data_IF_215145650273
#
_entry.id   IF_215145650273
#
_cell.length_a   1.000
_cell.length_b   1.000
_cell.length_c   1.000
_cell.angle_alpha   90.00
_cell.angle_beta   90.00
_cell.angle_gamma   90.00
#
_symmetry.space_group_name_H-M   'P 1'
#
loop_
_entity.id
_entity.type
_entity.pdbx_description
1 polymer ?
#
# COMPACT_ATOMS: atom_id res chain seq x y z
N UNK A 1 -45.66 -11.02 40.11
CA UNK A 1 -47.19 -12.01 39.81
C UNK A 1 -46.84 -11.78 38.66
N UNK A 2 -46.73 -13.36 38.17
CA UNK A 2 -47.25 -14.78 37.20
C UNK A 2 -46.25 -14.36 36.28
N UNK A 3 -45.57 -15.35 35.66
CA UNK A 3 -45.38 -16.56 34.87
C UNK A 3 -46.40 -16.96 34.47
N UNK A 4 -45.64 -17.84 33.55
CA UNK A 4 -46.15 -18.97 32.53
C UNK A 4 -46.23 -19.00 30.60
N UNK A 5 -46.05 -19.85 29.85
CA UNK A 5 -45.84 -21.19 29.59
C UNK A 5 -45.06 -21.34 28.58
N UNK A 6 -44.68 -22.50 28.37
CA UNK A 6 -44.26 -23.09 27.22
C UNK A 6 -44.90 -23.70 26.07
N UNK A 7 -44.61 -23.84 24.85
CA UNK A 7 -44.90 -25.60 23.94
C UNK A 7 -44.41 -25.61 23.26
N UNK A 8 -43.37 -27.33 23.54
CA UNK A 8 -42.78 -27.49 22.13
C UNK A 8 -43.92 -28.53 21.75
N UNK A 9 -43.94 -28.91 20.09
CA UNK A 9 -44.17 -30.01 19.40
C UNK A 9 -43.19 -29.94 18.79
N UNK A 10 -43.14 -31.46 18.45
CA UNK A 10 -42.73 -32.67 17.76
C UNK A 10 -43.73 -32.96 16.65
N UNK A 11 -43.62 -33.59 15.64
CA UNK A 11 -44.21 -33.86 14.95
C UNK A 11 -43.53 -35.31 14.24
N UNK A 12 -43.47 -36.63 14.25
CA UNK A 12 -42.74 -37.50 13.36
C UNK A 12 -43.94 -38.40 12.62
N UNK A 13 -44.12 -38.57 10.82
CA UNK A 13 -44.64 -39.44 10.26
C UNK A 13 -43.98 -39.92 9.36
N UNK A 14 -43.81 -41.18 9.66
CA UNK A 14 -43.18 -42.42 8.85
C UNK A 14 -44.51 -42.89 7.76
N UNK A 15 -44.12 -42.94 6.54
CA UNK A 15 -45.09 -44.22 6.40
C UNK A 15 -44.25 -44.65 4.93
N UNK A 16 -43.91 -45.78 5.20
CA UNK A 16 -43.64 -47.05 4.31
C UNK A 16 -44.43 -47.37 3.65
N UNK A 17 -44.45 -47.69 2.04
CA UNK A 17 -45.08 -48.86 0.99
C UNK A 17 -44.41 -49.26 0.04
N UNK A 18 -43.92 -50.46 -0.06
CA UNK A 18 -43.05 -50.93 -1.01
C UNK A 18 -44.26 -51.04 -2.34
N UNK A 19 -43.24 -50.91 -3.96
CA UNK A 19 -44.00 -52.51 -4.90
C UNK A 19 -42.28 -52.02 -5.35
N UNK A 20 -42.19 -53.12 -6.03
CA UNK A 20 -41.46 -53.63 -7.01
C UNK A 20 -41.26 -53.20 -8.79
N UNK A 21 -40.19 -52.96 -9.16
CA UNK A 21 -40.39 -52.95 -10.67
C UNK A 21 -38.91 -52.61 -11.39
N UNK A 22 -38.54 -54.13 -11.67
CA UNK A 22 -36.83 -54.17 -12.49
C UNK A 22 -36.56 -53.33 -13.40
N UNK A 23 -36.01 -52.52 -13.92
CA UNK A 23 -35.14 -52.30 -14.82
C UNK A 23 -34.05 -51.66 -15.00
N UNK A 24 -32.81 -52.30 -15.57
CA UNK A 24 -31.23 -52.01 -15.70
C UNK A 24 -30.77 -50.51 -14.62
N UNK A 25 -29.58 -50.79 -14.48
CA UNK A 25 -28.56 -49.33 -14.35
C UNK A 25 -28.21 -48.56 -15.44
N UNK A 26 -29.16 -47.51 -15.54
CA UNK A 26 -27.89 -46.44 -16.32
C UNK A 26 -26.68 -46.23 -15.76
N UNK A 27 -25.57 -45.77 -16.37
CA UNK A 27 -24.74 -45.45 -16.25
C UNK A 27 -24.10 -43.85 -15.94
N UNK A 28 -23.83 -44.04 -14.05
CA UNK A 28 -23.75 -42.83 -14.41
C UNK A 28 -22.40 -42.44 -14.34
N UNK A 29 -22.32 -41.33 -15.12
CA UNK A 29 -21.49 -39.99 -15.30
C UNK A 29 -21.02 -39.74 -14.15
N UNK A 30 -19.79 -40.14 -13.77
CA UNK A 30 -18.60 -39.48 -12.59
C UNK A 30 -18.20 -38.41 -13.11
N UNK A 31 -18.56 -37.08 -12.79
CA UNK A 31 -18.35 -35.98 -12.93
C UNK A 31 -16.64 -36.02 -11.89
N UNK A 32 -16.17 -35.89 -12.68
CA UNK A 32 -14.70 -36.08 -11.92
C UNK A 32 -14.63 -34.57 -12.10
N UNK A 33 -14.93 -33.93 -10.38
CA UNK A 33 -14.34 -33.11 -9.82
C UNK A 33 -12.71 -32.47 -10.06
N UNK A 34 -12.36 -31.63 -10.88
CA UNK A 34 -11.03 -31.35 -10.90
C UNK A 34 -11.23 -30.20 -10.10
N UNK A 35 -10.55 -30.67 -9.69
CA UNK A 35 -9.69 -29.90 -8.17
C UNK A 35 -8.36 -28.77 -8.79
N UNK A 36 -8.65 -27.64 -9.46
CA UNK A 36 -7.35 -27.07 -9.66
C UNK A 36 -6.92 -26.61 -8.47
N UNK A 37 -5.99 -27.26 -8.28
CA UNK A 37 -4.96 -26.35 -7.39
C UNK A 37 -4.28 -25.42 -7.48
N UNK A 38 -4.88 -24.20 -7.02
CA UNK A 38 -4.60 -22.86 -7.06
C UNK A 38 -3.02 -22.78 -6.78
N UNK A 39 -1.79 -23.52 -7.05
CA UNK A 39 -0.57 -23.38 -6.24
C UNK A 39 -0.22 -21.87 -7.20
N UNK A 40 -0.54 -21.16 -6.07
CA UNK A 40 0.07 -19.76 -5.93
C UNK A 40 2.46 -20.24 -6.28
N UNK A 41 2.80 -19.73 -6.99
CA UNK A 41 4.65 -20.54 -7.28
C UNK A 41 4.64 -19.64 -6.46
N UNK A 42 5.94 -20.53 -5.07
CA UNK A 42 5.98 -20.26 -3.44
C UNK A 42 7.14 -18.76 -4.28
N UNK A 43 7.30 -17.80 -3.48
CA UNK A 43 8.09 -16.69 -3.56
C UNK A 43 9.26 -17.34 -3.47
N UNK A 44 10.38 -16.80 -4.49
CA UNK A 44 11.62 -17.47 -4.28
C UNK A 44 12.54 -16.95 -2.78
N UNK A 45 12.85 -17.94 -2.10
CA UNK A 45 13.33 -17.76 -1.10
C UNK A 45 14.77 -17.40 -1.59
N UNK A 46 15.42 -16.31 -1.39
CA UNK A 46 16.62 -15.20 -1.38
C UNK A 46 17.37 -16.08 -0.52
N UNK A 47 18.62 -16.06 -0.86
CA UNK A 47 19.88 -16.72 -0.56
C UNK A 47 20.42 -15.48 0.69
N UNK A 48 20.53 -15.97 2.18
CA UNK A 48 20.85 -15.24 3.24
C UNK A 48 22.27 -14.56 2.75
N UNK A 49 21.76 -13.52 3.73
CA UNK A 49 22.97 -12.28 3.58
C UNK A 49 22.98 -11.64 4.80
N UNK A 50 24.36 -10.72 5.39
CA UNK A 50 24.38 -9.77 6.31
C UNK A 50 25.11 -8.87 6.18
N UNK A 51 25.58 -8.37 4.98
CA UNK A 51 26.70 -7.52 4.48
C UNK A 51 25.75 -7.16 3.08
N UNK A 52 25.97 -5.90 2.84
CA UNK A 52 25.51 -4.45 1.75
C UNK A 52 26.69 -4.00 1.52
N UNK A 53 27.28 -3.83 0.22
CA UNK A 53 28.69 -3.27 -0.57
C UNK A 53 27.69 -2.88 -1.56
N UNK A 54 27.74 -1.20 -1.46
CA UNK A 54 27.62 -0.45 -2.43
C UNK A 54 28.41 -0.52 -3.62
N UNK A 55 27.42 -0.22 -5.24
CA UNK A 55 28.26 -0.55 -6.27
C UNK A 55 28.26 0.66 -7.08
N UNK A 56 26.83 1.17 -7.70
CA UNK A 56 26.41 1.83 -8.12
C UNK A 56 25.21 2.64 -8.00
N UNK A 57 25.34 4.07 -8.76
CA UNK A 57 23.76 4.68 -8.92
C UNK A 57 23.73 4.73 -10.44
N UNK A 58 22.28 4.65 -10.63
CA UNK A 58 21.68 5.32 -11.61
C UNK A 58 20.94 5.93 -11.68
N UNK A 59 20.08 6.51 -12.64
CA UNK A 59 19.17 7.82 -12.71
C UNK A 59 18.24 7.53 -14.03
N UNK A 60 17.15 7.46 -13.79
CA UNK A 60 16.02 7.17 -14.28
C UNK A 60 15.41 8.54 -14.67
N UNK A 61 14.94 9.04 -15.53
CA UNK A 61 13.88 10.17 -15.52
C UNK A 61 12.33 9.34 -15.27
N UNK A 62 11.76 10.33 -14.32
CA UNK A 62 10.26 10.47 -14.67
C UNK A 62 9.29 11.83 -14.61
N UNK A 63 8.42 11.54 -14.24
CA UNK A 63 7.56 12.73 -14.51
C UNK A 63 8.11 14.14 -12.97
N UNK A 64 7.53 15.11 -13.65
CA UNK A 64 7.66 16.16 -12.12
C UNK A 64 6.70 15.61 -10.97
N UNK A 65 7.53 15.96 -9.72
CA UNK A 65 6.44 15.68 -8.53
C UNK A 65 6.41 14.18 -7.96
N UNK A 66 7.13 13.23 -8.61
CA UNK A 66 7.42 12.34 -8.50
C UNK A 66 7.20 11.57 -6.45
N UNK A 67 5.93 11.42 -6.18
CA UNK A 67 5.88 11.48 -4.92
C UNK A 67 6.07 9.62 -4.20
N UNK A 68 6.03 8.68 -4.83
CA UNK A 68 6.11 7.54 -4.20
C UNK A 68 6.34 6.52 -5.45
N UNK A 69 7.42 5.22 -4.89
CA UNK A 69 7.37 4.20 -5.67
C UNK A 69 7.08 3.00 -5.14
N UNK A 70 6.62 1.76 -5.85
CA UNK A 70 6.53 0.81 -5.36
C UNK A 70 6.07 0.24 -6.38
N UNK A 71 7.28 -1.52 -5.71
CA UNK A 71 7.68 -2.82 -6.68
C UNK A 71 5.83 -3.59 -6.49
N UNK A 72 5.85 -3.87 -7.45
CA UNK A 72 4.89 -5.45 -7.81
C UNK A 72 5.49 -6.78 -6.55
N UNK A 73 5.05 -7.68 -6.61
CA UNK A 73 5.97 -8.96 -5.57
C UNK A 73 6.98 -9.24 -6.13
N UNK A 74 6.54 -9.58 -7.15
CA UNK A 74 7.89 -10.28 -7.94
C UNK A 74 8.95 -9.79 -8.75
N UNK A 75 8.86 -7.94 -7.93
CA UNK A 75 9.77 -7.28 -8.25
C UNK A 75 10.36 -6.46 -9.81
N UNK A 76 9.52 -7.25 -11.06
CA UNK A 76 10.04 -6.80 -12.16
C UNK A 76 8.95 -5.61 -12.51
N UNK A 77 8.12 -5.14 -11.83
CA UNK A 77 7.77 -3.73 -12.19
C UNK A 77 7.57 -2.76 -10.86
N UNK A 78 7.88 -1.95 -11.55
CA UNK A 78 7.66 -0.51 -10.56
C UNK A 78 6.88 0.70 -11.00
N UNK A 79 5.83 0.96 -9.84
CA UNK A 79 5.05 2.08 -10.18
C UNK A 79 5.26 3.10 -9.36
N UNK A 80 5.29 4.37 -10.14
CA UNK A 80 5.69 5.36 -9.94
C UNK A 80 4.58 6.85 -9.73
N UNK A 81 4.17 7.62 -8.57
CA UNK A 81 3.03 8.38 -8.63
C UNK A 81 3.50 9.57 -8.78
N UNK A 82 3.19 10.14 -9.84
CA UNK A 82 3.79 11.40 -10.52
C UNK A 82 3.00 12.50 -10.13
N UNK A 83 2.67 13.38 -8.87
CA UNK A 83 1.87 14.01 -9.01
C UNK A 83 1.92 15.33 -9.30
N UNK A 84 2.73 15.95 -9.78
CA UNK A 84 2.58 17.09 -11.01
C UNK A 84 2.35 16.66 -12.27
N UNK A 85 2.57 15.59 -12.39
CA UNK A 85 2.37 15.10 -13.93
C UNK A 85 1.23 14.36 -14.22
N UNK A 86 0.50 14.39 -12.89
CA UNK A 86 -0.93 13.40 -12.69
C UNK A 86 -1.39 12.27 -13.43
N UNK A 87 -0.34 11.42 -13.11
CA UNK A 87 0.14 9.75 -13.75
C UNK A 87 0.92 8.88 -12.67
N UNK A 88 0.46 7.43 -13.13
CA UNK A 88 1.12 6.78 -12.87
C UNK A 88 2.14 5.96 -13.87
N UNK A 89 3.78 6.37 -13.46
CA UNK A 89 4.61 5.33 -14.33
C UNK A 89 4.73 4.12 -14.46
N UNK A 90 4.64 3.23 -14.83
CA UNK A 90 4.94 1.47 -14.62
C UNK A 90 6.50 1.63 -15.71
N UNK A 91 7.80 1.04 -14.39
CA UNK A 91 8.64 0.64 -15.09
C UNK A 91 8.91 -0.46 -15.04
N UNK A 92 10.10 -1.29 -16.12
CA UNK A 92 10.20 -2.11 -16.32
C UNK A 92 11.73 -2.54 -15.34
N UNK A 93 11.61 -2.87 -14.55
CA UNK A 93 13.06 -3.18 -13.55
C UNK A 93 14.27 -3.34 -14.23
N UNK A 94 14.02 -4.55 -14.87
CA UNK A 94 15.77 -4.89 -15.92
C UNK A 94 16.14 -3.95 -16.65
N UNK A 95 14.89 -3.46 -17.63
CA UNK A 95 15.41 -2.52 -18.96
C UNK A 95 15.29 -1.23 -18.41
N UNK A 96 15.03 -0.68 -16.96
CA UNK A 96 14.56 1.06 -16.63
C UNK A 96 13.93 1.60 -17.18
N UNK A 97 13.41 1.33 -17.97
CA UNK A 97 12.28 2.13 -19.56
C UNK A 97 11.10 2.01 -18.41
N UNK A 98 10.63 3.10 -18.86
CA UNK A 98 8.87 3.18 -18.71
C UNK A 98 8.00 2.37 -19.89
N UNK A 99 7.12 1.22 -19.32
CA UNK A 99 6.75 0.82 -20.17
C UNK A 99 4.95 1.00 -20.04
N UNK A 100 4.49 2.02 -19.41
CA UNK A 100 3.02 2.21 -19.75
C UNK A 100 3.13 3.37 -18.80
N UNK A 101 2.05 4.51 -19.35
CA UNK A 101 1.82 5.72 -18.11
C UNK A 101 0.15 5.58 -17.89
N UNK A 102 -0.24 5.57 -16.88
CA UNK A 102 -1.82 5.93 -16.68
C UNK A 102 -1.55 7.43 -16.21
N UNK A 103 -2.54 7.84 -17.65
CA UNK A 103 -2.52 9.58 -17.05
C UNK A 103 -3.87 9.70 -17.01
N UNK A 104 -4.15 10.32 -15.99
CA UNK A 104 -5.41 10.88 -15.83
C UNK A 104 -5.72 12.30 -16.46
N UNK A 105 -6.98 12.34 -16.76
CA UNK A 105 -7.50 13.23 -17.51
C UNK A 105 -7.67 14.22 -15.87
N UNK A 106 -7.19 15.76 -16.46
CA UNK A 106 -7.31 16.83 -15.39
C UNK A 106 -8.62 17.51 -15.24
N UNK A 107 -8.99 17.41 -14.25
CA UNK A 107 -10.48 18.21 -13.85
C UNK A 107 -10.14 19.53 -12.62
N UNK A 108 -10.56 19.93 -12.62
CA UNK A 108 -10.19 21.47 -11.68
C UNK A 108 -10.91 20.80 -10.06
N UNK A 109 -10.10 21.49 -9.48
CA UNK A 109 -10.42 21.05 -8.24
C UNK A 109 -9.62 22.49 -6.83
N UNK A 110 -9.55 21.83 -6.02
CA UNK A 110 -8.82 22.48 -4.61
C UNK A 110 -7.54 21.84 -4.12
N UNK A 111 -6.52 22.39 -4.13
CA UNK A 111 -5.22 21.94 -3.41
C UNK A 111 -5.21 22.52 -2.16
N UNK A 112 -3.61 22.43 -1.58
CA UNK A 112 -3.13 23.32 -0.52
C UNK A 112 -2.04 23.65 -0.84
N UNK A 113 -1.99 24.89 -0.64
CA UNK A 113 -0.89 25.64 -0.35
C UNK A 113 0.05 25.71 0.87
N UNK A 114 1.25 24.55 1.30
CA UNK A 114 1.90 23.84 2.32
C UNK A 114 2.15 25.49 3.24
N UNK A 115 2.91 26.13 2.27
CA UNK A 115 3.77 27.17 2.87
C UNK A 115 2.50 28.32 3.38
N UNK A 116 1.75 28.86 2.62
CA UNK A 116 0.33 30.01 3.34
C UNK A 116 -0.40 29.17 4.04
N UNK A 117 -0.18 28.12 4.35
CA UNK A 117 -1.69 27.16 4.95
C UNK A 117 -2.64 27.91 4.70
N UNK A 118 -3.15 27.72 3.00
CA UNK A 118 -4.07 28.28 2.50
C UNK A 118 -4.84 27.15 1.27
N UNK A 119 -6.13 27.35 1.08
CA UNK A 119 -6.57 26.16 -0.46
C UNK A 119 -6.30 27.37 -1.49
N UNK A 120 -6.05 26.65 -2.29
CA UNK A 120 -5.74 26.72 -3.89
C UNK A 120 -6.13 26.66 -4.85
N UNK A 121 -6.29 27.01 -6.25
CA UNK A 121 -6.51 26.23 -7.10
C UNK A 121 -5.83 25.23 -7.87
N UNK A 122 -6.13 24.00 -8.17
CA UNK A 122 -5.39 22.92 -9.06
C UNK A 122 -6.40 22.05 -9.40
N UNK A 123 -5.75 20.95 -9.13
CA UNK A 123 -6.35 19.54 -10.09
C UNK A 123 -6.75 18.41 -9.60
N UNK A 124 -7.94 17.82 -9.43
CA UNK A 124 -8.32 16.66 -8.38
C UNK A 124 -7.25 15.32 -8.18
N UNK A 125 -6.48 14.92 -9.70
CA UNK A 125 -6.27 13.96 -10.13
C UNK A 125 -4.39 14.08 -9.66
N UNK A 126 -4.28 13.98 -8.67
CA UNK A 126 -2.82 14.30 -8.27
C UNK A 126 -2.14 12.69 -7.39
N UNK A 127 -1.65 11.85 -7.91
CA UNK A 127 -1.48 10.79 -7.41
C UNK A 127 -0.82 10.67 -6.60
N UNK A 128 -0.46 10.56 -4.99
CA UNK A 128 0.57 10.42 -3.87
C UNK A 128 1.17 8.77 -3.60
N UNK A 129 0.24 8.37 -3.28
CA UNK A 129 0.86 6.68 -2.90
C UNK A 129 -0.25 5.62 -3.67
N UNK A 130 0.45 4.47 -3.47
CA UNK A 130 -0.24 3.31 -4.05
C UNK A 130 -0.11 1.98 -3.43
N UNK A 131 -0.83 1.56 -3.26
CA UNK A 131 -0.76 0.10 -2.81
C UNK A 131 -1.38 -1.02 -3.91
N UNK A 132 -0.31 -1.96 -3.95
CA UNK A 132 -0.91 -3.59 -5.29
C UNK A 132 -1.99 -4.54 -3.86
N UNK A 133 -3.02 -4.82 -4.70
CA UNK A 133 -3.48 -5.92 -3.83
C UNK A 133 -4.32 -6.94 -5.19
N UNK A 134 -4.61 -8.32 -4.69
CA UNK A 134 -5.09 -9.54 -5.48
C UNK A 134 -4.07 -10.09 -6.59
N UNK A 135 -2.68 -10.39 -5.74
CA UNK A 135 -1.76 -11.36 -6.44
C UNK A 135 -1.08 -9.91 -7.95
N UNK A 136 -1.20 -8.59 -6.89
CA UNK A 136 -0.69 -7.53 -7.98
C UNK A 136 -1.69 -6.87 -9.33
N UNK A 137 -2.96 -7.94 -9.17
CA UNK A 137 -4.02 -6.95 -10.35
C UNK A 137 -4.48 -6.22 -10.10
N UNK A 138 -4.06 -5.04 -8.98
CA UNK A 138 -5.31 -4.20 -8.57
C UNK A 138 -4.14 -3.17 -7.85
N UNK A 139 -3.79 -1.97 -9.23
CA UNK A 139 -3.10 -0.58 -8.41
C UNK A 139 -4.36 0.06 -7.62
N UNK A 140 -4.02 0.56 -6.19
CA UNK A 140 -4.63 1.20 -5.66
C UNK A 140 -3.98 2.48 -5.60
N UNK A 141 -4.55 4.02 -6.15
CA UNK A 141 -4.16 4.91 -6.02
C UNK A 141 -4.59 5.91 -5.40
N UNK A 142 -4.09 6.14 -4.01
CA UNK A 142 -4.51 7.86 -3.23
C UNK A 142 -4.34 9.47 -4.42
N UNK A 143 -5.21 9.59 -4.64
CA UNK A 143 -5.65 10.99 -5.23
C UNK A 143 -5.84 12.33 -4.45
N UNK A 144 -4.56 12.79 -4.37
CA UNK A 144 -4.56 13.51 -3.15
C UNK A 144 -5.69 15.06 -3.07
N UNK A 145 -5.88 15.50 -4.39
CA UNK A 145 -7.22 16.59 -4.44
C UNK A 145 -8.69 16.46 -4.43
N UNK A 146 -8.51 15.08 -4.68
CA UNK A 146 -10.02 14.04 -5.30
C UNK A 146 -10.66 13.78 -3.70
N UNK A 147 -10.19 13.78 -2.73
CA UNK A 147 -10.69 13.32 -1.62
C UNK A 147 -10.82 11.75 -1.54
N UNK A 148 -10.29 10.59 -2.37
CA UNK A 148 -10.76 9.36 -2.38
C UNK A 148 -9.06 8.62 -2.86
N UNK A 149 -9.63 7.40 -3.24
CA UNK A 149 -8.89 6.41 -3.89
C UNK A 149 -8.97 6.05 -5.25
N UNK A 150 -8.22 5.54 -6.10
CA UNK A 150 -8.84 4.41 -7.37
C UNK A 150 -8.70 3.36 -7.37
N UNK A 151 -8.60 2.07 -7.95
CA UNK A 151 -8.31 1.07 -8.19
C UNK A 151 -8.11 1.03 -10.02
N UNK A 152 -6.73 0.68 -9.92
CA UNK A 152 -6.77 0.67 -12.09
C UNK A 152 -6.78 -0.90 -11.94
N UNK A 153 -7.37 -1.69 -12.69
CA UNK A 153 -7.06 -3.51 -13.10
C UNK A 153 -5.70 -3.27 -14.37
N UNK A 154 -4.25 -3.73 -13.67
CA UNK A 154 -3.44 -3.61 -14.28
C UNK A 154 -3.49 -4.65 -15.83
N UNK A 155 -3.86 -6.26 -15.88
CA UNK A 155 -3.69 -6.22 -16.70
C UNK A 155 -4.97 -6.93 -17.65
N UNK A 156 -6.13 -6.67 -17.15
CA UNK A 156 -7.67 -6.67 -17.76
C UNK A 156 -8.26 -6.14 -17.44
N UNK A 157 -8.30 -5.11 -18.87
CA UNK A 157 -8.68 -3.19 -18.78
C UNK A 157 -10.36 -3.38 -18.97
N UNK A 158 -10.87 -4.81 -19.28
CA UNK A 158 -12.16 -4.81 -19.51
C UNK A 158 -12.93 -4.72 -17.87
N UNK A 159 -12.29 -4.53 -17.18
CA UNK A 159 -12.89 -4.23 -15.49
C UNK A 159 -12.57 -3.19 -15.20
N UNK A 160 -12.01 -2.32 -15.88
CA UNK A 160 -11.59 -0.72 -15.95
C UNK A 160 -13.23 -0.06 -16.15
N UNK A 161 -13.60 -0.58 -16.60
CA UNK A 161 -15.14 0.18 -17.77
C UNK A 161 -15.86 0.05 -16.66
N UNK A 162 -16.52 1.21 -16.65
CA UNK A 162 -18.12 1.34 -15.81
C UNK A 162 -19.38 0.31 -16.23
N UNK A 163 -19.66 -0.41 -15.54
CA UNK A 163 -20.94 -0.98 -15.61
C UNK A 163 -22.11 -0.38 -16.38
N UNK A 164 -22.92 -1.07 -16.64
CA UNK A 164 -23.93 -0.60 -17.60
C UNK A 164 -25.28 -0.31 -15.74
N UNK A 165 -25.72 -0.04 -15.79
CA UNK A 165 -26.67 0.59 -14.67
C UNK A 165 -26.07 1.19 -12.96
N UNK A 166 -24.78 1.36 -13.56
CA UNK A 166 -23.89 2.02 -12.13
C UNK A 166 -24.48 3.25 -12.14
N UNK A 167 -25.04 3.32 -10.76
CA UNK A 167 -25.30 5.15 -10.03
C UNK A 167 -25.25 6.09 -10.69
N UNK A 168 -25.84 7.51 -11.41
CA UNK A 168 -25.13 8.40 -11.37
C UNK A 168 -24.10 9.43 -10.44
N UNK A 169 -24.46 9.07 -9.19
CA UNK A 169 -23.56 9.11 -8.26
C UNK A 169 -22.40 9.01 -7.93
N UNK A 170 -21.96 7.76 -8.70
CA UNK A 170 -20.76 6.96 -8.54
C UNK A 170 -19.40 7.79 -9.20
N UNK A 171 -18.68 8.70 -8.60
CA UNK A 171 -18.06 9.35 -8.90
C UNK A 171 -16.58 8.00 -10.03
N UNK A 172 -16.11 9.07 -11.12
CA UNK A 172 -15.28 7.78 -11.70
C UNK A 172 -14.27 9.07 -12.31
N UNK A 173 -13.22 8.87 -12.61
CA UNK A 173 -11.78 9.31 -13.33
C UNK A 173 -11.65 8.69 -14.47
N UNK A 174 -11.85 9.41 -15.90
CA UNK A 174 -10.87 9.20 -16.80
C UNK A 174 -9.41 8.70 -16.72
N UNK A 175 -8.91 7.26 -17.29
CA UNK A 175 -7.23 7.31 -17.54
C UNK A 175 -7.11 6.61 -19.02
N UNK A 176 -6.18 7.32 -19.17
CA UNK A 176 -5.56 7.07 -20.48
C UNK A 176 -4.21 6.54 -20.28
N UNK A 177 -4.09 4.96 -21.12
CA UNK A 177 -3.25 4.13 -20.90
C UNK A 177 -2.57 4.60 -22.31
N UNK A 178 -0.80 5.16 -22.25
CA UNK A 178 0.25 5.69 -23.00
C UNK A 178 1.22 4.11 -22.91
N UNK A 179 1.79 4.07 -24.09
CA UNK A 179 2.60 2.90 -24.25
C UNK A 179 3.45 3.85 -24.61
N UNK A 180 4.70 4.38 -24.46
CA UNK A 180 5.86 4.89 -25.06
C UNK A 180 6.44 4.24 -26.07
N UNK A 181 6.37 5.40 -27.23
CA UNK A 181 7.90 4.46 -28.78
C UNK A 181 6.41 3.72 -29.00
N UNK A 182 4.91 4.13 -28.99
CA UNK A 182 3.87 3.42 -29.64
C UNK A 182 2.74 4.14 -30.08
N UNK A 183 1.71 4.00 -31.41
CA UNK A 183 0.75 4.76 -30.91
C UNK A 183 -0.51 4.13 -30.66
N UNK A 184 -0.11 2.88 -29.51
CA UNK A 184 -1.32 2.51 -29.20
C UNK A 184 -1.77 2.93 -27.59
N UNK A 185 -2.86 3.26 -27.75
CA UNK A 185 -3.50 4.01 -26.21
C UNK A 185 -5.02 3.09 -25.98
N UNK A 186 -5.09 3.03 -24.68
CA UNK A 186 -6.19 2.40 -24.29
C UNK A 186 -6.87 2.98 -22.92
N UNK A 187 -8.33 3.66 -23.27
CA UNK A 187 -8.77 4.23 -22.15
C UNK A 187 -10.14 3.81 -21.51
N UNK A 188 -10.04 4.48 -20.32
CA UNK A 188 -11.02 3.81 -19.15
C UNK A 188 -11.45 4.96 -17.95
N UNK A 189 -12.93 4.78 -17.92
CA UNK A 189 -13.35 5.41 -16.41
C UNK A 189 -12.82 4.23 -15.19
N UNK A 190 -12.26 4.77 -14.29
CA UNK A 190 -12.11 3.83 -12.83
C UNK A 190 -12.95 4.55 -11.68
N UNK A 191 -13.20 4.13 -10.61
CA UNK A 191 -14.42 4.59 -9.86
C UNK A 191 -13.46 4.85 -9.07
N UNK A 192 -13.89 6.26 -8.84
CA UNK A 192 -13.47 6.97 -7.15
C UNK A 192 -14.34 6.59 -5.95
N UNK A 193 -13.49 6.05 -5.32
CA UNK A 193 -14.21 5.67 -3.62
C UNK A 193 -13.74 6.45 -2.49
N UNK A 194 -14.65 7.60 -2.69
CA UNK A 194 -14.26 8.72 -1.43
C UNK A 194 -13.57 8.66 -0.14
N UNK A 195 -12.90 8.33 0.31
CA UNK A 195 -12.08 8.07 2.17
C UNK A 195 -11.83 9.62 2.88
N UNK A 196 -11.31 10.57 2.63
CA UNK A 196 -11.74 11.78 2.84
C UNK A 196 -10.73 12.80 2.47
N UNK A 197 -10.90 14.03 3.21
CA UNK A 197 -9.76 14.98 2.73
C UNK A 197 -8.24 14.40 3.21
N UNK A 198 -7.44 15.11 1.50
CA UNK A 198 -6.08 14.17 1.02
C UNK A 198 -5.65 12.87 1.81
N UNK A 199 -5.77 12.43 0.97
CA UNK A 199 -5.66 10.64 0.95
C UNK A 199 -4.20 10.95 1.11
N UNK A 200 -3.70 9.95 1.70
CA UNK A 200 -2.06 9.55 1.20
C UNK A 200 -1.60 8.01 1.57
N UNK A 201 -0.90 7.67 2.15
CA UNK A 201 -0.17 6.18 2.62
C UNK A 201 -1.96 5.12 2.57
N UNK A 202 -1.63 3.70 1.73
CA UNK A 202 -2.19 3.46 1.96
C UNK A 202 -1.62 1.85 2.07
N UNK A 203 -2.41 1.08 2.66
CA UNK A 203 -2.04 -0.26 3.33
C UNK A 203 -2.71 -1.42 3.33
N UNK A 204 -2.60 -2.93 3.05
CA UNK A 204 -3.37 -3.63 3.16
C UNK A 204 -3.40 -4.77 3.78
N UNK A 205 -4.66 -5.30 4.19
CA UNK A 205 -4.16 -6.76 4.91
C UNK A 205 -3.63 -7.79 3.44
N UNK A 206 -2.59 -8.99 4.49
CA UNK A 206 -2.20 -10.05 3.16
C UNK A 206 -3.04 -10.73 2.41
N UNK A 207 -4.42 -10.89 2.69
CA UNK A 207 -5.52 -11.33 2.46
C UNK A 207 -6.02 -10.39 1.20
N UNK A 208 -5.49 -9.53 0.67
CA UNK A 208 -6.43 -8.35 -0.03
C UNK A 208 -8.02 -7.90 0.30
N UNK A 209 -8.30 -8.30 1.92
CA UNK A 209 -9.10 -8.01 2.45
C UNK A 209 -9.72 -6.59 2.29
N UNK A 210 -8.93 -5.97 2.51
CA UNK A 210 -8.69 -4.97 3.34
C UNK A 210 -7.99 -3.99 2.98
N UNK A 211 -8.36 -2.63 2.39
CA UNK A 211 -7.61 -1.67 3.14
C UNK A 211 -7.26 -0.40 3.85
N UNK A 212 -6.74 0.20 4.41
CA UNK A 212 -6.70 1.62 5.29
C UNK A 212 -5.87 2.37 4.34
N UNK A 213 -6.57 3.56 4.28
CA UNK A 213 -6.36 4.50 3.61
C UNK A 213 -5.91 5.96 4.97
N UNK A 214 -4.61 6.16 5.18
CA UNK A 214 -4.56 7.73 5.99
C UNK A 214 -5.22 8.80 4.98
N UNK A 215 -6.00 9.99 5.29
CA UNK A 215 -6.86 10.96 5.55
C UNK A 215 -6.35 11.93 6.18
N UNK A 216 -5.09 12.80 5.60
CA UNK A 216 -4.33 13.81 6.40
C UNK A 216 -5.27 15.00 7.17
N UNK A 217 -6.37 15.63 6.40
CA UNK A 217 -6.84 17.22 6.57
C UNK A 217 -8.27 16.44 6.87
N UNK A 218 -8.66 15.25 6.65
CA UNK A 218 -9.63 14.53 7.87
C UNK A 218 -9.73 13.81 9.26
N UNK A 219 -8.18 13.78 9.69
CA UNK A 219 -7.61 13.60 10.27
C UNK A 219 -8.37 12.21 10.71
N UNK A 220 -7.93 11.52 10.07
CA UNK A 220 -8.65 9.85 10.22
C UNK A 220 -8.33 8.95 9.54
N UNK A 221 -8.54 7.68 9.26
CA UNK A 221 -8.07 6.87 8.70
C UNK A 221 -9.69 5.83 7.96
N UNK A 222 -9.51 5.86 6.87
CA UNK A 222 -10.73 4.93 6.00
C UNK A 222 -10.32 3.56 6.46
N UNK A 223 -11.29 2.74 6.56
CA UNK A 223 -11.20 0.91 6.45
C UNK A 223 -12.17 0.68 5.36
N UNK A 224 -11.64 -0.30 3.65
CA UNK A 224 -12.27 -0.72 2.78
C UNK A 224 -12.39 -1.98 2.94
N UNK A 225 -13.26 -2.76 2.87
CA UNK A 225 -13.51 -3.64 2.44
C UNK A 225 -13.60 -3.72 0.37
N UNK A 226 -12.48 -4.95 0.24
CA UNK A 226 -12.36 -5.13 -0.93
C UNK A 226 -13.05 -6.37 -1.39
N UNK A 227 -13.74 -6.70 -3.11
CA UNK A 227 -14.40 -7.24 -3.66
C UNK A 227 -14.23 -7.47 -5.06
N UNK A 228 -12.83 -7.29 -5.48
CA UNK A 228 -12.33 -8.21 -6.96
C UNK A 228 -13.53 -8.31 -7.84
N UNK A 229 -14.68 -8.85 -7.95
CA UNK A 229 -15.92 -9.28 -8.66
C UNK A 229 -17.08 -8.12 -8.62
N UNK A 230 -17.19 -7.34 -7.35
CA UNK A 230 -17.96 -6.43 -7.44
C UNK A 230 -17.28 -5.07 -7.56
N UNK A 231 -17.88 -4.42 -8.56
CA UNK A 231 -18.20 -2.50 -8.47
C UNK A 231 -18.41 -1.79 -7.79
N UNK A 232 -17.49 -1.39 -6.94
CA UNK A 232 -16.20 -0.47 -7.62
C UNK A 232 -15.65 -1.10 -7.01
N UNK A 233 -15.42 -2.23 -6.25
CA UNK A 233 -14.20 -3.29 -5.96
C UNK A 233 -13.61 -2.85 -4.48
N UNK A 234 -14.42 -2.03 -3.68
CA UNK A 234 -13.96 -1.66 -2.73
C UNK A 234 -15.27 -0.99 -2.14
N UNK A 235 -15.51 -0.88 -1.07
CA UNK A 235 -16.43 -0.12 0.43
C UNK A 235 -15.99 0.82 1.41
N UNK A 236 -15.89 1.97 1.36
CA UNK A 236 -15.56 2.45 2.94
C UNK A 236 -16.44 1.31 3.86
N UNK A 237 -16.06 0.90 5.16
CA UNK A 237 -16.85 0.13 6.13
C UNK A 237 -16.29 0.78 7.52
N UNK A 238 -15.53 1.54 7.47
CA UNK A 238 -15.31 2.22 8.75
C UNK A 238 -14.25 3.49 8.75
N UNK A 239 -14.39 4.34 9.26
CA UNK A 239 -13.69 5.60 9.89
C UNK A 239 -12.75 5.46 11.19
N UNK A 240 -11.55 5.47 11.18
CA UNK A 240 -10.91 5.28 12.33
C UNK A 240 -10.24 7.16 12.33
N UNK A 241 -10.82 8.00 13.90
CA UNK A 241 -10.49 9.15 14.28
C UNK A 241 -9.33 8.87 14.45
N UNK A 242 -8.06 9.63 14.28
CA UNK A 242 -6.73 9.93 14.96
C UNK A 242 -6.82 11.69 15.48
N UNK A 243 -6.02 11.57 16.83
CA UNK A 243 -5.95 13.10 17.71
C UNK A 243 -5.23 14.27 16.49
N UNK A 244 -4.49 13.47 15.58
CA UNK A 244 -3.50 14.53 14.23
C UNK A 244 -3.57 14.21 13.05
N UNK A 245 -2.98 14.44 12.20
CA UNK A 245 -2.56 13.88 10.95
C UNK A 245 -1.88 12.50 11.04
N UNK A 246 -2.67 11.76 10.46
CA UNK A 246 -2.39 10.36 10.09
C UNK A 246 -1.25 10.35 8.85
N UNK A 247 0.03 9.71 8.72
CA UNK A 247 0.21 9.56 8.16
C UNK A 247 0.99 7.81 7.60
N UNK A 248 1.97 7.36 7.74
CA UNK A 248 2.17 5.92 7.99
C UNK A 248 1.70 4.89 8.56
N UNK A 249 1.01 3.81 7.83
CA UNK A 249 0.08 2.52 8.61
C UNK A 249 1.01 1.35 7.96
N UNK A 250 1.24 0.39 8.99
CA UNK A 250 1.68 -0.90 8.89
C UNK A 250 0.57 -1.50 9.38
N UNK A 251 -0.06 -2.84 8.13
CA UNK A 251 -0.83 -4.00 9.46
C UNK A 251 0.02 -4.96 9.99
N UNK A 252 0.06 -5.54 10.80
CA UNK A 252 0.26 -6.90 11.38
C UNK A 252 -0.82 -7.70 11.03
N UNK A 253 -0.80 -8.46 10.38
CA UNK A 253 -1.85 -9.69 9.72
C UNK A 253 -1.77 -10.83 11.04
N UNK A 254 -0.56 -11.33 11.56
CA UNK A 254 -0.30 -12.01 12.38
C UNK A 254 -0.82 -12.24 13.71
N UNK A 255 -0.76 -10.47 14.15
CA UNK A 255 -1.56 -10.07 15.71
C UNK A 255 -3.22 -9.51 15.23
N UNK A 256 -3.15 -9.63 13.72
CA UNK A 256 -4.90 -8.37 13.28
C UNK A 256 -4.92 -7.88 13.48
N UNK A 257 -3.98 -6.97 13.54
CA UNK A 257 -3.74 -5.36 14.56
C UNK A 257 -2.72 -4.42 13.01
N UNK A 258 -3.16 -3.11 13.25
CA UNK A 258 -2.70 -2.51 12.86
C UNK A 258 -2.18 -1.10 13.06
N UNK A 259 -1.02 -0.45 12.75
CA UNK A 259 -0.96 0.98 14.10
C UNK A 259 -0.49 2.17 12.67
N UNK A 260 -1.13 3.30 13.30
CA UNK A 260 -0.39 4.32 12.11
C UNK A 260 -0.66 5.40 12.54
N UNK A 261 1.21 5.59 12.22
CA UNK A 261 1.18 6.94 12.69
C UNK A 261 0.96 8.47 12.65
N UNK A 262 0.72 9.05 13.79
CA UNK A 262 0.39 10.64 14.15
C UNK A 262 1.60 11.26 13.51
N UNK A 263 1.37 11.89 12.37
CA UNK A 263 2.55 12.45 11.77
C UNK A 263 2.05 13.98 13.06
N UNK A 264 1.36 14.80 12.82
CA UNK A 264 0.91 15.73 14.01
C UNK A 264 1.06 15.64 15.22
N UNK A 265 1.59 14.56 16.01
CA UNK A 265 1.61 14.43 17.25
C UNK A 265 2.63 13.70 17.67
N UNK A 266 2.46 13.31 19.01
CA UNK A 266 4.23 12.09 19.34
C UNK A 266 2.52 10.93 19.77
N UNK A 267 2.42 10.51 18.64
CA UNK A 267 1.19 8.83 18.88
C UNK A 267 1.76 7.81 17.73
N UNK A 268 1.36 6.33 17.70
CA UNK A 268 0.83 5.84 16.97
C UNK A 268 -0.28 5.24 17.50
N UNK A 269 -1.52 5.01 16.68
CA UNK A 269 -2.45 4.25 16.92
C UNK A 269 -2.52 2.95 17.00
N UNK A 270 -2.31 2.10 17.76
CA UNK A 270 -2.56 0.38 17.66
C UNK A 270 -4.30 0.31 16.88
N UNK A 271 -5.03 -0.38 16.12
CA UNK A 271 -5.75 -0.28 15.75
C UNK A 271 -6.46 -2.13 15.69
N UNK A 272 -7.20 -2.48 16.10
CA UNK A 272 -7.82 -3.90 16.23
C UNK A 272 -8.29 -4.20 14.89
N UNK A 273 -8.04 -5.25 14.09
CA UNK A 273 -8.49 -5.36 12.79
C UNK A 273 -9.80 -6.10 12.21
N UNK A 274 -10.11 -6.80 13.91
CA UNK A 274 -11.89 -6.91 13.66
C UNK A 274 -12.71 -6.01 13.86
N UNK A 275 -12.84 -5.02 14.79
CA UNK A 275 -13.76 -4.21 15.11
C UNK A 275 -13.04 -2.78 14.08
N UNK A 276 -11.94 -2.59 13.92
CA UNK A 276 -11.79 -0.95 13.22
C UNK A 276 -11.40 -0.42 14.15
N UNK A 277 -11.43 -0.45 15.25
CA UNK A 277 -11.46 0.48 16.28
C UNK A 277 -9.79 0.67 17.22
N UNK A 278 -9.39 1.93 17.78
CA UNK A 278 -8.24 2.03 18.22
C UNK A 278 -8.42 1.37 19.86
N UNK A 279 -7.49 0.14 19.73
CA UNK A 279 -7.78 -0.39 21.32
C UNK A 279 -6.65 0.43 22.16
N UNK A 280 -5.40 0.81 21.84
CA UNK A 280 -4.53 1.43 22.05
C UNK A 280 -3.74 2.70 21.57
N UNK A 281 -3.17 3.64 22.20
CA UNK A 281 -2.37 4.94 21.79
C UNK A 281 -0.96 4.91 22.53
N UNK A 282 -0.01 4.56 21.55
CA UNK A 282 1.37 4.31 21.87
C UNK A 282 1.93 5.67 21.93
N UNK A 283 2.42 6.43 22.93
CA UNK A 283 2.84 7.36 22.84
C UNK A 283 4.78 7.27 22.24
N UNK A 284 4.86 8.22 21.73
CA UNK A 284 6.21 7.87 21.21
C UNK A 284 6.62 9.20 21.00
N UNK A 285 8.08 9.36 20.27
CA UNK A 285 8.41 10.50 19.92
C UNK A 285 7.71 11.15 18.82
N UNK A 286 7.94 13.12 19.15
CA UNK A 286 7.02 13.98 18.03
C UNK A 286 7.84 13.67 16.82
N UNK A 287 6.43 13.80 15.69
CA UNK A 287 6.19 13.41 14.45
C UNK A 287 6.76 12.43 13.90
N UNK A 288 6.30 10.96 14.10
CA UNK A 288 6.42 9.64 13.64
C UNK A 288 5.53 10.16 12.16
N UNK A 289 6.02 9.35 11.25
CA UNK A 289 6.09 9.91 10.13
C UNK A 289 5.77 8.28 8.92
N UNK A 290 6.31 7.35 9.15
CA UNK A 290 6.86 6.59 8.01
C UNK A 290 7.03 5.71 9.43
N UNK A 291 6.13 3.89 9.14
CA UNK A 291 6.11 3.06 10.02
C UNK A 291 6.52 1.63 9.09
N UNK A 292 7.06 0.94 9.18
CA UNK A 292 7.32 -0.62 8.88
C UNK A 292 7.59 -1.42 10.01
N UNK A 293 7.28 -2.69 10.14
CA UNK A 293 7.34 -3.80 10.64
C UNK A 293 8.01 -4.67 10.29
N UNK A 294 8.92 -5.36 11.23
CA UNK A 294 9.40 -6.66 10.78
C UNK A 294 8.69 -7.70 11.25
N UNK A 295 9.10 -9.21 11.10
CA UNK A 295 8.62 -10.48 10.87
C UNK A 295 8.40 -10.64 12.97
N UNK A 296 9.46 -10.02 13.73
CA UNK A 296 9.62 -10.33 14.92
C UNK A 296 8.44 -9.60 15.78
N UNK A 297 7.67 -8.70 14.93
CA UNK A 297 7.08 -7.67 15.40
C UNK A 297 7.61 -6.35 15.96
N UNK A 298 8.87 -5.69 15.81
CA UNK A 298 9.58 -4.96 16.46
C UNK A 298 9.25 -3.76 14.77
N UNK A 299 8.39 -2.44 15.52
CA UNK A 299 8.27 -1.23 14.46
C UNK A 299 9.11 -0.21 14.28
N UNK A 300 9.80 -0.16 13.34
CA UNK A 300 11.03 0.91 12.97
C UNK A 300 9.91 2.45 11.94
N UNK A 301 10.42 3.37 13.17
CA UNK A 301 9.75 4.57 12.71
C UNK A 301 10.84 5.86 12.04
N UNK A 302 10.35 6.31 11.29
CA UNK A 302 10.84 7.58 11.05
C UNK A 302 10.22 9.29 11.24
N UNK A 303 11.12 9.58 12.51
CA UNK A 303 10.62 11.18 12.70
C UNK A 303 11.60 12.56 12.53
N UNK A 304 9.98 13.01 11.76
CA UNK A 304 10.70 13.66 10.34
C UNK A 304 11.26 15.07 11.14
N UNK A 305 10.62 15.20 12.02
CA UNK A 305 11.19 16.66 12.51
C UNK A 305 12.47 16.41 13.23
N UNK A 306 13.01 15.26 13.63
CA UNK A 306 13.87 14.88 14.81
C UNK A 306 14.95 14.40 14.47
N UNK A 307 14.81 14.17 13.06
CA UNK A 307 16.66 13.68 12.09
C UNK A 307 16.69 12.30 12.91
N UNK A 308 15.80 11.60 13.12
CA UNK A 308 15.68 10.03 13.59
C UNK A 308 15.04 9.24 13.57
N UNK A 309 15.84 7.85 13.12
CA UNK A 309 14.58 6.61 13.08
C UNK A 309 14.69 5.74 14.39
N UNK A 310 13.90 4.75 14.75
CA UNK A 310 13.87 4.34 15.94
C UNK A 310 13.19 2.69 15.43
N UNK A 311 13.66 1.85 16.68
CA UNK A 311 13.30 0.46 16.77
C UNK A 311 12.32 0.55 17.94
N UNK A 312 10.85 -0.10 17.43
CA UNK A 312 9.46 -0.01 18.75
C UNK A 312 9.35 -1.44 19.07
N UNK A 313 8.99 -1.63 20.69
CA UNK A 313 8.28 -2.97 20.41
C UNK A 313 6.89 -2.44 20.34
N UNK A 314 6.11 -3.20 19.80
CA UNK A 314 4.97 -2.87 19.25
C UNK A 314 3.95 -2.79 19.89
N UNK A 315 3.64 -3.97 20.67
CA UNK A 315 2.89 -3.91 22.12
C UNK A 315 2.39 -2.58 22.97
N UNK A 316 3.57 -1.80 23.24
CA UNK A 316 3.70 -0.60 23.92
C UNK A 316 4.52 0.83 23.79
N UNK A 317 4.75 0.55 22.30
CA UNK A 317 5.50 1.49 21.68
C UNK A 317 6.94 2.07 22.63
N UNK A 318 7.13 1.23 23.75
CA UNK A 318 8.63 1.44 23.81
C UNK A 318 9.52 1.68 22.67
N UNK A 319 10.57 2.31 23.06
CA UNK A 319 11.70 2.79 22.02
C UNK A 319 13.00 1.91 22.74
N UNK A 320 13.61 0.97 21.65
CA UNK A 320 14.57 -0.56 22.08
C UNK A 320 15.89 0.35 21.53
N UNK A 321 15.79 1.01 20.39
CA UNK A 321 17.22 1.54 20.03
C UNK A 321 16.98 2.70 18.78
N UNK A 322 17.67 3.65 18.92
CA UNK A 322 17.53 4.72 17.71
C UNK A 322 19.00 4.94 17.10
N UNK A 323 18.71 5.59 16.28
CA UNK A 323 20.00 6.06 15.53
C UNK A 323 19.52 7.64 14.71
N UNK A 324 20.47 8.29 14.91
CA UNK A 324 20.40 10.10 13.86
C UNK A 324 20.57 9.71 12.85
N UNK A 325 19.77 10.51 11.73
CA UNK A 325 19.50 10.02 10.29
C UNK A 325 20.11 12.00 9.36
N UNK A 326 20.17 11.89 8.06
CA UNK A 326 20.18 13.24 7.89
C UNK A 326 18.71 13.90 7.73
N UNK A 327 18.86 15.39 7.53
CA UNK A 327 17.44 16.07 8.01
C UNK A 327 16.04 15.58 7.30
N UNK A 328 14.92 15.39 7.81
CA UNK A 328 14.01 15.19 7.62
C UNK A 328 13.63 13.51 6.91
N UNK A 329 13.64 12.64 7.99
CA UNK A 329 13.68 11.72 7.61
C UNK A 329 12.20 11.09 6.91
N UNK A 330 11.99 10.79 5.97
CA UNK A 330 10.43 10.47 5.26
C UNK A 330 9.92 9.23 5.23
N UNK A 331 9.98 8.27 4.08
CA UNK A 331 9.73 7.21 3.79
C UNK A 331 11.01 6.06 4.08
N UNK A 332 10.69 4.81 4.90
CA UNK A 332 11.82 4.08 5.62
C UNK A 332 11.21 2.72 4.52
N UNK A 333 11.95 1.53 4.20
CA UNK A 333 11.59 0.64 3.77
C UNK A 333 12.78 -0.49 4.35
N UNK A 334 12.05 -1.99 4.91
CA UNK A 334 13.04 -2.70 4.67
C UNK A 334 13.68 -3.80 4.12
N UNK A 335 14.97 -4.05 3.89
CA UNK A 335 15.10 -4.96 3.15
C UNK A 335 14.48 -6.45 3.41
N UNK A 336 13.95 -7.26 2.63
CA UNK A 336 13.19 -8.81 2.66
C UNK A 336 13.56 -9.54 4.02
N UNK A 337 14.84 -9.47 3.99
CA UNK A 337 15.17 -10.36 5.42
C UNK A 337 15.42 -9.49 6.96
N UNK A 338 14.89 -8.44 6.36
CA UNK A 338 14.45 -7.40 7.56
C UNK A 338 16.21 -6.76 8.07
N UNK A 339 17.08 -6.87 7.62
CA UNK A 339 18.41 -6.72 8.35
C UNK A 339 18.90 -5.50 7.91
N UNK A 340 18.45 -4.92 7.21
CA UNK A 340 18.62 -3.61 6.73
C UNK A 340 17.07 -2.46 6.46
N UNK A 341 17.80 -1.15 6.79
CA UNK A 341 16.49 -0.32 6.15
C UNK A 341 17.61 1.51 5.77
N UNK A 342 16.70 1.44 4.39
CA UNK A 342 16.47 2.58 3.71
C UNK A 342 15.98 4.01 4.33
N UNK A 343 16.14 4.49 3.97
CA UNK A 343 15.82 6.50 4.87
C UNK A 343 15.97 7.55 3.94
N UNK A 344 15.02 7.80 3.41
CA UNK A 344 14.86 8.81 2.36
C UNK A 344 15.05 10.55 3.55
N UNK A 345 15.94 11.23 2.83
CA UNK A 345 16.01 12.21 3.88
C UNK A 345 15.99 13.94 3.07
N UNK A 346 14.57 13.95 3.23
CA UNK A 346 14.43 15.30 2.58
C UNK A 346 15.05 16.26 1.99
N UNK A 347 15.29 17.11 3.16
CA UNK A 347 15.96 18.50 3.08
C UNK A 347 17.52 18.17 2.66
N UNK A 348 18.38 17.14 3.43
CA UNK A 348 19.36 17.29 3.10
C UNK A 348 19.79 16.64 1.92
N UNK A 349 18.74 16.23 0.89
CA UNK A 349 18.95 15.32 0.03
C UNK A 349 20.19 14.01 -0.45
N UNK A 350 19.86 13.22 0.71
CA UNK A 350 20.54 11.68 1.19
C UNK A 350 19.41 10.60 1.41
N UNK A 351 20.52 9.82 0.89
CA UNK A 351 19.57 8.27 1.59
C UNK A 351 20.50 7.72 2.30
N UNK A 352 19.96 7.40 3.55
CA UNK A 352 20.95 7.04 5.03
C UNK A 352 20.60 5.24 4.73
N UNK A 353 21.64 4.58 4.73
CA UNK A 353 21.42 2.84 4.93
C UNK A 353 21.64 2.78 6.09
N UNK A 354 21.14 1.45 7.06
CA UNK A 354 21.74 1.11 8.49
C UNK A 354 21.29 -0.20 7.79
N UNK A 355 22.29 -1.09 8.98
CA UNK A 355 22.13 -2.36 9.19
C UNK A 355 21.08 -2.30 10.50
N UNK A 356 20.31 -3.52 10.77
CA UNK A 356 19.66 -3.58 12.07
C UNK A 356 20.09 -4.81 13.00
N UNK A 357 21.05 -4.28 13.61
CA UNK A 357 21.59 -5.79 14.69
C UNK A 357 20.43 -5.66 15.29
N UNK A 358 20.77 -6.70 17.03
CA UNK A 358 19.67 -6.75 17.94
C UNK A 358 19.34 -5.88 18.89
N UNK A 359 20.41 -5.15 19.51
CA UNK A 359 20.12 -3.49 19.86
C UNK A 359 20.45 -2.22 19.23
N UNK A 360 21.04 -2.42 18.16
CA UNK A 360 21.22 -0.73 18.00
C UNK A 360 21.04 -1.25 15.92
N UNK A 361 20.94 0.12 15.71
CA UNK A 361 21.74 0.91 14.25
C UNK A 361 22.56 1.00 13.61
N UNK A 362 23.14 0.33 12.81
CA UNK A 362 24.77 0.58 12.11
C UNK A 362 24.88 1.35 10.85
N UNK A 363 25.14 2.44 10.49
CA UNK A 363 25.18 3.09 9.62
C UNK A 363 26.31 2.77 8.44
N UNK A 364 25.18 1.89 7.11
CA UNK A 364 26.08 0.74 6.16
C UNK A 364 26.95 2.26 5.21
N UNK A 365 25.86 3.10 4.80
CA UNK A 365 25.95 4.23 4.00
C UNK A 365 25.17 5.74 4.03
N UNK A 366 25.61 6.77 3.65
CA UNK A 366 24.56 7.59 2.95
C UNK A 366 24.94 8.76 1.57
N UNK A 367 24.07 8.19 1.03
CA UNK A 367 24.57 7.77 -0.47
C UNK A 367 23.83 9.35 -0.75
N UNK A 368 24.39 10.67 -1.58
CA UNK A 368 23.61 11.59 -1.88
C UNK A 368 22.78 11.70 -3.18
N UNK A 369 21.57 11.80 -2.83
CA UNK A 369 20.57 11.97 -3.91
C UNK A 369 20.15 12.37 -4.39
N UNK A 370 19.96 13.86 -4.35
CA UNK A 370 19.48 15.36 -4.93
C UNK A 370 17.68 15.10 -4.97
N UNK A 371 17.17 16.30 -5.39
CA UNK A 371 16.64 16.94 -5.82
C UNK A 371 14.91 16.30 -4.66
N UNK A 372 14.95 16.50 -3.63
CA UNK A 372 14.25 15.93 -2.58
C UNK A 372 13.91 14.95 -2.43
N UNK A 373 14.82 13.78 -2.02
CA UNK A 373 14.31 12.45 -2.17
C UNK A 373 12.85 12.10 -1.09
N UNK A 374 12.25 11.26 -1.78
CA UNK A 374 11.02 11.24 -0.73
C UNK A 374 10.11 10.28 -0.88
N UNK A 375 9.74 8.99 -1.94
CA UNK A 375 9.66 7.84 -1.48
C UNK A 375 10.85 6.51 -1.84
N UNK A 376 10.62 5.08 -1.28
CA UNK A 376 11.81 4.59 -1.61
C UNK A 376 11.07 2.84 -1.50
N UNK A 377 10.97 1.91 -2.40
CA UNK A 377 11.24 0.50 -2.33
C UNK A 377 12.67 0.14 -2.61
N UNK A 378 12.62 -1.14 -2.37
CA UNK A 378 13.09 -2.17 -2.59
C UNK A 378 12.98 -3.56 -3.60
N UNK A 379 14.12 -3.47 -4.83
CA UNK A 379 14.05 -4.44 -5.31
C UNK A 379 15.12 -5.24 -5.29
N UNK A 380 14.75 -6.90 -4.66
CA UNK A 380 16.23 -8.07 -4.66
C UNK A 380 16.04 -9.47 -5.54
N UNK A 381 17.08 -9.85 -5.45
CA UNK A 381 17.48 -11.00 -6.13
C UNK A 381 18.81 -11.58 -5.10
N UNK A 382 19.07 -12.74 -5.50
CA UNK A 382 19.82 -13.47 -4.39
C UNK A 382 21.21 -12.95 -4.91
N UNK A 383 21.96 -11.99 -5.33
CA UNK A 383 23.18 -10.94 -5.66
C UNK A 383 23.01 -9.69 -5.71
N UNK A 384 22.00 -9.19 -5.65
CA UNK A 384 21.61 -7.81 -5.59
C UNK A 384 20.54 -7.55 -5.27
N UNK A 385 20.72 -6.17 -4.66
CA UNK A 385 19.62 -5.03 -3.50
C UNK A 385 20.08 -4.09 -4.78
N UNK A 386 18.98 -3.22 -5.09
CA UNK A 386 18.35 -2.27 -5.19
C UNK A 386 17.68 -1.30 -4.83
N UNK A 387 18.03 0.02 -4.27
CA UNK A 387 17.00 0.96 -3.68
C UNK A 387 16.26 1.69 -4.51
N UNK A 388 15.23 2.12 -4.92
CA UNK A 388 14.83 2.74 -6.15
C UNK A 388 13.81 3.87 -5.29
N UNK A 389 14.40 5.31 -5.33
CA UNK A 389 14.05 6.02 -4.63
C UNK A 389 13.75 7.63 -5.84
N UNK A 390 12.63 7.81 -4.91
CA UNK A 390 12.00 8.81 -6.07
C UNK A 390 12.47 10.47 -5.72
N UNK A 391 12.79 11.16 -6.42
CA UNK A 391 13.24 12.85 -5.98
C UNK A 391 12.09 13.84 -6.39
N UNK A 392 11.09 14.38 -6.13
CA UNK A 392 10.23 15.15 -5.62
C UNK A 392 10.36 16.06 -7.02
N UNK A 393 11.73 16.96 -6.68
CA UNK A 393 11.65 18.60 -7.05
C UNK A 393 11.84 18.38 -9.05
N UNK A 394 12.86 17.18 -9.25
CA UNK A 394 13.90 17.08 -10.09
C UNK A 394 13.18 15.99 -11.67
N UNK A 395 11.75 14.75 -10.59
CA UNK A 395 11.05 14.17 -11.11
C UNK A 395 12.19 12.82 -11.94
N UNK A 396 13.29 12.72 -11.05
CA UNK A 396 13.96 11.04 -11.16
C UNK A 396 14.01 10.23 -10.19
N UNK A 397 13.88 9.66 -10.81
CA UNK A 397 14.36 7.83 -9.29
C UNK A 397 15.59 7.99 -9.43
N UNK A 398 16.33 7.52 -8.46
CA UNK A 398 17.52 6.83 -8.42
C UNK A 398 17.34 5.79 -7.59
N UNK A 399 18.56 5.04 -8.28
CA UNK A 399 18.70 3.35 -8.45
C UNK A 399 19.84 3.23 -8.02
N UNK A 400 19.76 2.80 -6.48
CA UNK A 400 21.19 2.21 -5.69
C UNK A 400 21.50 0.82 -6.07
N UNK A 401 22.38 0.53 -5.93
CA UNK A 401 22.76 -0.88 -6.33
C UNK A 401 23.79 -1.71 -4.69
N UNK A 402 23.61 -2.86 -4.95
CA UNK A 402 24.24 -2.99 -3.46
C UNK A 402 24.59 -4.46 -3.75
N UNK A 403 25.73 -5.31 -3.80
CA UNK A 403 26.09 -6.26 -4.27
C UNK A 403 25.81 -6.92 -2.60
N UNK A 404 25.31 -8.33 -2.57
CA UNK A 404 24.82 -9.02 -0.92
C UNK A 404 26.15 -9.88 -0.99
N UNK A 405 26.37 -9.45 0.57
CA UNK A 405 27.41 -10.40 1.21
C UNK A 405 27.06 -11.54 2.81
#
# INVERSE_FOLDING_TARGET
MQAFLKYTAILTIAVSCQNSGSTEPAETDTLKSITVKDTVPPVPVLKPYSGLEYQKKEVVAAAPGTKSVIFNAAGNKLYAMNLEGMSVYEFDQSSRKVVREFKFTPTRGMGWDYNKSRPIASFQEKPVEACLSHDDQILWVSLHNAEGIVPIWLNDFSKNKTPAGTPPEQKTKPVTVIYPGTAKKDSFRVPLIETGKTPKVISRTADSKFLLVSNWHSRNNSVLELNQDLYPFGKVISTIPVSAIPRGIVVDDKNNKSYIAVMGGSTIARVDNTTWQTDSILNVWSSPRHVVMDTSGHIFVSYNSMGTIACLEAGTGKTLFTASTHSQPRTIVLSKNHKFIFVTCYTSDYVDVYKINENSFEKVASLPCGGHPVGVDIYENDEVLEAWVCSYSNGAINIYSFRKK
#
